data_IF_726967915540
#
_entry.id   IF_726967915540
#
_cell.length_a   1.000
_cell.length_b   1.000
_cell.length_c   1.000
_cell.angle_alpha   90.00
_cell.angle_beta   90.00
_cell.angle_gamma   90.00
#
_symmetry.space_group_name_H-M   'P 1'
#
loop_
_entity.id
_entity.type
_entity.pdbx_description
1 polymer ?
#
# COMPACT_ATOMS: atom_id res chain seq x y z
N UNK A 1 -2.67 -11.83 -9.79
CA UNK A 1 -2.44 -11.01 -8.39
C UNK A 1 -1.97 -9.72 -8.52
N UNK A 2 -2.72 -8.41 -8.31
CA UNK A 2 -2.48 -6.98 -8.29
C UNK A 2 -0.83 -6.81 -7.81
N UNK A 3 -0.90 -6.97 -6.61
CA UNK A 3 0.16 -6.79 -6.12
C UNK A 3 1.94 -7.55 -6.87
N UNK A 4 1.90 -8.53 -7.21
CA UNK A 4 3.06 -8.47 -8.09
C UNK A 4 3.61 -7.97 -9.31
N UNK A 5 2.20 -7.13 -9.81
CA UNK A 5 2.53 -6.46 -10.97
C UNK A 5 3.31 -4.99 -10.37
N UNK A 6 2.47 -4.31 -9.54
CA UNK A 6 2.61 -2.95 -9.02
C UNK A 6 4.45 -3.28 -8.07
N UNK A 7 4.79 -4.28 -7.70
CA UNK A 7 6.25 -4.72 -7.42
C UNK A 7 7.50 -5.42 -8.72
N UNK A 8 7.03 -5.43 -9.82
CA UNK A 8 7.92 -5.25 -10.37
C UNK A 8 9.33 -4.72 -10.95
N UNK A 9 8.61 -3.44 -10.93
CA UNK A 9 9.48 -2.43 -10.76
C UNK A 9 10.57 -1.77 -9.88
N UNK A 10 10.46 -2.51 -8.39
CA UNK A 10 11.21 -2.74 -7.69
C UNK A 10 12.23 -3.98 -7.72
N UNK A 11 11.84 -5.03 -7.94
CA UNK A 11 12.55 -6.14 -8.11
C UNK A 11 13.26 -6.74 -9.37
N UNK A 12 12.32 -6.39 -10.47
CA UNK A 12 13.06 -6.72 -11.85
C UNK A 12 14.41 -6.12 -11.68
N UNK A 13 14.39 -4.98 -12.10
CA UNK A 13 15.73 -4.16 -12.25
C UNK A 13 17.20 -4.70 -11.55
N UNK A 14 16.71 -4.87 -10.35
CA UNK A 14 18.07 -5.83 -9.29
C UNK A 14 17.99 -6.70 -9.72
N UNK A 15 17.00 -7.69 -10.27
CA UNK A 15 17.57 -9.63 -10.34
C UNK A 15 18.38 -8.90 -11.72
N UNK A 16 17.99 -8.10 -12.95
CA UNK A 16 18.75 -8.21 -13.83
C UNK A 16 19.59 -7.57 -14.09
N UNK A 17 20.39 -6.87 -13.22
CA UNK A 17 21.76 -6.33 -12.46
C UNK A 17 22.55 -7.74 -12.15
N UNK A 18 21.94 -8.51 -11.10
CA UNK A 18 22.58 -9.72 -10.66
C UNK A 18 22.79 -11.23 -11.80
N UNK A 19 21.81 -10.95 -12.30
CA UNK A 19 22.03 -12.12 -13.41
C UNK A 19 22.47 -11.73 -14.60
N UNK A 20 22.94 -9.98 -14.86
CA UNK A 20 23.44 -9.63 -15.88
C UNK A 20 23.00 -10.45 -17.13
N UNK A 21 21.26 -10.69 -17.13
CA UNK A 21 20.69 -10.18 -18.50
C UNK A 21 19.55 -10.81 -18.36
N UNK A 22 18.40 -10.62 -19.05
CA UNK A 22 16.91 -10.06 -18.63
C UNK A 22 16.76 -11.67 -17.65
N UNK A 23 15.86 -11.55 -16.43
CA UNK A 23 15.44 -12.77 -15.73
C UNK A 23 13.96 -13.21 -16.86
N UNK A 24 14.04 -14.69 -16.36
CA UNK A 24 13.05 -15.84 -16.75
C UNK A 24 11.43 -15.17 -15.86
N UNK A 25 10.44 -15.99 -16.46
CA UNK A 25 8.96 -15.36 -15.66
C UNK A 25 9.37 -16.33 -14.27
N UNK A 26 10.15 -17.60 -14.39
CA UNK A 26 10.27 -18.14 -13.40
C UNK A 26 11.34 -17.20 -12.14
N UNK A 27 12.32 -16.81 -12.13
CA UNK A 27 12.93 -16.23 -11.72
C UNK A 27 12.02 -14.64 -10.80
N UNK A 28 11.67 -14.06 -12.02
CA UNK A 28 10.84 -13.40 -11.46
C UNK A 28 9.67 -13.38 -10.50
N UNK A 29 8.73 -14.37 -10.50
CA UNK A 29 8.18 -15.15 -9.77
C UNK A 29 9.02 -15.43 -8.73
N UNK A 30 9.69 -16.20 -8.05
CA UNK A 30 10.67 -16.61 -7.07
C UNK A 30 11.00 -15.70 -6.06
N UNK A 31 11.74 -14.20 -7.05
CA UNK A 31 12.02 -13.18 -6.15
C UNK A 31 10.93 -12.27 -5.80
N UNK A 32 9.64 -12.39 -6.62
CA UNK A 32 7.87 -11.63 -5.88
C UNK A 32 7.81 -12.39 -4.59
N UNK A 33 7.95 -13.92 -4.52
CA UNK A 33 7.89 -14.46 -3.30
C UNK A 33 8.94 -14.22 -2.55
N UNK A 34 9.82 -13.78 -2.33
CA UNK A 34 10.81 -13.80 -2.01
C UNK A 34 10.34 -12.13 -0.74
N UNK A 35 10.36 -11.21 -1.29
CA UNK A 35 10.17 -10.05 -0.80
C UNK A 35 8.48 -10.41 -0.09
N UNK A 36 7.92 -10.71 -1.17
CA UNK A 36 6.07 -10.73 -0.64
C UNK A 36 6.42 -11.53 1.21
N UNK A 37 6.92 -12.40 1.15
CA UNK A 37 7.25 -13.02 2.63
C UNK A 37 7.47 -12.28 3.56
N UNK A 38 7.90 -11.27 3.25
CA UNK A 38 8.67 -10.74 4.40
C UNK A 38 8.14 -8.97 4.63
N UNK A 39 6.89 -8.98 3.48
CA UNK A 39 6.66 -7.71 3.33
C UNK A 39 6.06 -6.74 4.56
N UNK A 40 6.66 -5.85 4.56
CA UNK A 40 5.42 -4.93 5.65
C UNK A 40 4.39 -4.12 5.35
N UNK A 41 3.19 -3.29 5.63
CA UNK A 41 2.55 -2.59 4.73
C UNK A 41 1.60 -1.46 5.67
N UNK A 42 1.83 -0.41 5.52
CA UNK A 42 1.19 0.72 5.85
C UNK A 42 0.46 1.53 5.36
N UNK A 43 -0.99 1.93 6.03
CA UNK A 43 -2.29 2.37 5.16
C UNK A 43 -2.26 3.59 5.76
N UNK A 44 -2.42 4.23 4.83
CA UNK A 44 -2.36 6.32 4.96
C UNK A 44 -3.43 6.93 4.26
N UNK A 45 -4.29 7.41 4.89
CA UNK A 45 -5.20 8.34 4.39
C UNK A 45 -5.48 9.93 4.17
N UNK A 46 -5.77 9.50 3.40
CA UNK A 46 -5.59 11.82 2.53
C UNK A 46 -6.64 12.63 3.09
N UNK A 47 -6.38 13.27 3.44
CA UNK A 47 -6.78 14.53 4.21
C UNK A 47 -6.44 16.18 3.12
N UNK A 48 -7.34 16.23 3.03
CA UNK A 48 -7.63 18.32 2.09
C UNK A 48 -7.23 18.63 3.48
N UNK A 49 -5.99 19.64 3.54
CA UNK A 49 -5.61 20.66 4.27
C UNK A 49 -5.14 22.36 3.56
N UNK A 50 -6.05 22.82 3.40
CA UNK A 50 -6.29 23.89 2.65
C UNK A 50 -6.55 23.71 1.03
N UNK A 51 -5.20 23.85 0.04
CA UNK A 51 -5.37 23.82 -1.23
C UNK A 51 -4.05 22.30 -1.75
N UNK A 52 -4.18 21.16 -0.36
CA UNK A 52 -2.81 20.12 -0.39
C UNK A 52 -3.42 18.99 -0.03
N UNK A 53 -3.29 17.85 -0.69
CA UNK A 53 -3.87 16.80 -0.03
C UNK A 53 -2.38 16.00 1.12
N UNK A 54 -2.85 15.88 2.32
CA UNK A 54 -1.93 15.35 3.02
C UNK A 54 -1.79 13.96 3.67
N UNK A 55 -0.87 12.72 3.41
CA UNK A 55 -1.09 12.16 3.76
C UNK A 55 -0.74 11.04 5.18
N UNK A 56 -2.04 10.67 5.98
CA UNK A 56 -1.55 10.31 7.15
C UNK A 56 -1.22 8.79 7.43
N UNK A 57 -0.75 8.01 8.06
CA UNK A 57 -0.33 6.57 8.69
C UNK A 57 -2.06 6.51 9.37
N UNK A 58 -2.72 5.50 9.35
CA UNK A 58 -3.78 5.59 9.98
C UNK A 58 -4.06 3.85 10.45
N UNK A 59 -2.81 2.84 9.86
CA UNK A 59 -2.73 1.39 10.45
C UNK A 59 -1.55 0.83 9.61
N UNK A 60 -1.13 0.12 10.43
CA UNK A 60 -0.08 -0.74 10.05
C UNK A 60 -0.74 -2.10 9.66
N UNK A 61 -0.66 -3.13 8.26
CA UNK A 61 -1.31 -4.05 7.95
C UNK A 61 -0.46 -5.17 8.34
N UNK A 62 -0.87 -6.27 8.73
CA UNK A 62 0.38 -7.65 8.75
C UNK A 62 -0.22 -8.12 7.38
N UNK A 63 1.29 -9.09 7.11
CA UNK A 63 0.77 -10.12 6.22
C UNK A 63 -0.18 -11.05 6.02
N UNK A 64 -0.91 -11.66 7.02
CA UNK A 64 -2.07 -12.23 7.30
C UNK A 64 -3.51 -11.19 6.89
N UNK A 65 -3.56 -10.15 7.49
CA UNK A 65 -4.03 -9.72 6.92
C UNK A 65 -3.93 -9.06 5.61
N UNK A 66 -2.88 -8.79 5.26
CA UNK A 66 -2.77 -8.45 3.71
C UNK A 66 -2.80 -9.83 2.71
N UNK A 67 -2.88 -10.73 3.10
CA UNK A 67 -3.19 -12.19 2.51
C UNK A 67 -4.57 -12.52 2.51
N UNK A 68 -5.53 -11.90 3.43
CA UNK A 68 -6.88 -12.25 3.43
C UNK A 68 -8.04 -10.56 2.36
N UNK A 69 -7.14 -9.77 2.24
CA UNK A 69 -7.95 -8.87 1.16
C UNK A 69 -7.12 -8.67 -0.16
N UNK A 70 -6.06 -9.07 -0.07
CA UNK A 70 -5.20 -9.06 -1.48
C UNK A 70 -5.95 -9.52 -2.89
N UNK A 71 -7.43 -10.01 -2.78
CA UNK A 71 -8.08 -10.31 -4.04
C UNK A 71 -9.17 -9.23 -4.10
N UNK A 72 -9.25 -8.16 -2.64
CA UNK A 72 -10.79 -7.70 -3.23
C UNK A 72 -9.92 -6.33 -1.90
N UNK A 73 -9.40 -6.05 -2.48
CA UNK A 73 -8.40 -4.56 -1.29
C UNK A 73 -9.41 -3.54 -1.63
N UNK A 74 -10.25 -2.66 -2.58
CA UNK A 74 -11.28 -1.73 -1.87
C UNK A 74 -12.12 -2.74 -1.41
N UNK A 75 -12.78 -3.88 -1.37
CA UNK A 75 -13.87 -4.15 -0.53
C UNK A 75 -13.54 -3.67 1.11
N UNK A 76 -11.92 -4.54 1.24
CA UNK A 76 -11.95 -4.84 2.39
C UNK A 76 -11.45 -2.95 3.02
N UNK A 77 -10.62 -2.35 2.31
CA UNK A 77 -10.74 -0.96 3.07
C UNK A 77 -11.69 -0.37 2.68
N UNK A 78 -12.86 -0.43 1.83
CA UNK A 78 -14.31 0.09 2.39
C UNK A 78 -14.92 -0.27 3.74
N UNK A 79 -15.16 -1.73 4.06
CA UNK A 79 -16.03 -2.41 5.16
C UNK A 79 -15.56 -1.51 6.23
N UNK A 80 -14.19 -1.87 6.29
CA UNK A 80 -13.06 -1.40 7.66
C UNK A 80 -12.84 0.02 7.79
N UNK A 81 -12.93 0.83 6.91
CA UNK A 81 -12.56 2.61 6.88
C UNK A 81 -13.52 3.21 6.37
N UNK A 82 -14.52 2.75 5.78
CA UNK A 82 -15.43 3.83 4.54
C UNK A 82 -14.97 3.92 3.84
N UNK A 83 -15.20 4.61 2.49
CA UNK A 83 -14.89 5.91 1.27
C UNK A 83 -13.19 6.73 1.88
N UNK A 84 -12.90 7.13 0.75
CA UNK A 84 -12.01 7.87 0.89
C UNK A 84 -10.39 7.93 0.36
N UNK A 85 -9.80 8.32 0.36
CA UNK A 85 -8.40 8.66 -0.87
C UNK A 85 -7.13 7.95 0.09
N UNK A 86 -7.39 6.52 -0.47
CA UNK A 86 -6.39 6.03 0.43
C UNK A 86 -4.69 5.69 0.17
N UNK A 87 -3.44 5.44 0.54
CA UNK A 87 -2.37 4.63 0.06
C UNK A 87 -1.88 3.95 0.78
N UNK A 88 -1.88 2.28 0.35
CA UNK A 88 -1.00 1.11 0.51
C UNK A 88 0.58 1.39 0.32
N UNK A 89 1.48 1.54 1.44
CA UNK A 89 2.82 1.66 0.86
C UNK A 89 3.55 0.23 1.26
N UNK A 90 3.89 0.08 0.38
CA UNK A 90 4.83 -1.84 0.86
C UNK A 90 6.49 -1.05 0.93
N UNK A 91 6.92 -2.00 2.01
CA UNK A 91 8.12 -2.26 2.44
C UNK A 91 8.99 -3.67 2.41
N UNK A 92 10.02 -3.46 1.57
CA UNK A 92 10.67 -4.58 2.74
C UNK A 92 11.99 -4.60 3.38
N UNK A 93 11.73 -4.70 4.61
CA UNK A 93 12.71 -3.68 5.69
C UNK A 93 12.26 -2.73 6.39
N UNK A 94 13.64 -1.64 6.00
CA UNK A 94 13.64 -0.09 5.82
C UNK A 94 13.20 0.00 4.43
N UNK A 95 13.40 -0.32 3.28
CA UNK A 95 13.21 -0.42 1.78
C UNK A 95 11.66 0.08 1.58
N UNK A 96 11.81 1.06 0.71
CA UNK A 96 10.40 1.48 0.15
C UNK A 96 10.74 0.64 -1.30
N UNK A 97 9.04 0.19 -1.31
CA UNK A 97 8.99 -0.86 -2.54
C UNK A 97 7.97 -0.25 -3.32
N UNK A 98 7.01 0.07 -3.48
CA UNK A 98 5.55 0.81 -4.25
C UNK A 98 4.64 1.18 -2.93
N UNK A 99 3.98 2.19 -4.03
CA UNK A 99 2.78 2.68 -3.45
C UNK A 99 1.51 3.02 -4.32
N UNK A 100 0.14 2.23 -3.54
CA UNK A 100 -0.38 1.47 -4.36
C UNK A 100 -2.03 2.30 -3.68
N UNK A 101 -2.78 3.30 -4.81
CA UNK A 101 -3.64 4.45 -3.95
C UNK A 101 -5.02 3.74 -4.57
N UNK A 102 -5.82 3.99 -3.49
CA UNK A 102 -7.15 3.31 -3.46
C UNK A 102 -8.51 4.35 -3.35
N UNK A 103 -9.57 4.35 -3.78
CA UNK A 103 -10.53 5.67 -3.95
C UNK A 103 -11.89 4.76 -3.71
N UNK A 104 -11.94 4.05 -2.41
CA UNK A 104 -13.33 3.43 -2.28
C UNK A 104 -14.75 5.11 -2.28
N UNK A 105 -15.37 4.37 -2.55
CA UNK A 105 -16.61 5.81 -2.45
C UNK A 105 -17.66 5.57 -1.41
N UNK A 106 -17.81 6.52 -0.69
CA UNK A 106 -18.84 6.54 0.90
C UNK A 106 -17.91 7.39 1.65
N UNK A 107 -19.17 7.69 2.68
CA UNK A 107 -18.45 7.92 4.00
C UNK A 107 -17.24 7.36 4.71
N UNK A 108 -16.29 8.23 5.49
CA UNK A 108 -15.11 7.61 5.97
C UNK A 108 -15.20 7.42 7.32
N UNK A 109 -14.74 6.32 7.61
CA UNK A 109 -14.87 5.52 8.85
C UNK A 109 -13.80 5.89 9.65
N UNK A 110 -12.43 6.25 8.96
CA UNK A 110 -11.02 6.93 9.41
C UNK A 110 -10.85 7.94 10.31
N UNK A 111 -11.51 8.91 10.03
CA UNK A 111 -10.93 9.87 10.62
C UNK A 111 -10.77 9.73 12.24
N UNK A 112 -11.58 9.44 13.18
CA UNK A 112 -10.69 9.02 14.33
C UNK A 112 -9.76 8.43 14.18
N UNK A 113 -9.07 7.65 13.29
CA UNK A 113 -7.76 7.35 13.27
C UNK A 113 -6.38 7.91 13.08
N UNK A 114 -7.13 8.77 12.76
CA UNK A 114 -6.02 10.57 12.62
C UNK A 114 -4.97 10.81 13.47
N UNK A 115 -3.85 11.12 13.34
CA UNK A 115 -3.21 10.97 14.76
C UNK A 115 -3.27 12.36 15.32
N UNK A 116 -3.02 13.21 16.41
CA UNK A 116 -3.27 14.59 16.83
C UNK A 116 -2.76 15.47 16.34
N UNK A 117 -1.70 15.07 15.31
CA UNK A 117 -1.10 16.47 14.62
C UNK A 117 -1.74 16.48 13.30
N UNK A 118 -2.97 15.87 12.46
CA UNK A 118 -4.07 16.15 11.62
C UNK A 118 -4.43 17.33 12.45
N UNK A 119 -4.84 18.09 11.31
CA UNK A 119 -5.06 19.48 11.51
C UNK A 119 -6.53 19.51 12.11
N UNK A 120 -7.26 20.96 13.27
CA UNK A 120 -8.46 20.50 13.93
C UNK A 120 -9.87 20.26 13.58
N UNK A 121 -9.75 20.23 12.09
CA UNK A 121 -10.94 20.03 11.25
C UNK A 121 -10.04 19.36 9.90
N UNK A 122 -10.25 17.77 9.92
CA UNK A 122 -9.72 17.22 8.73
C UNK A 122 -10.73 17.22 7.92
N UNK A 123 -10.45 17.24 6.80
CA UNK A 123 -10.83 17.09 5.38
C UNK A 123 -10.92 15.91 4.66
N UNK A 124 -11.73 15.13 4.56
CA UNK A 124 -11.08 13.71 3.79
C UNK A 124 -11.04 14.27 2.08
N UNK A 125 -10.00 13.46 1.58
CA UNK A 125 -9.78 14.21 0.09
C UNK A 125 -10.49 13.16 -0.74
#
# INVERSE_FOLDING_TARGET
MWIKREFRDYYKPKLRRELKRDPSQEEMDQRFEEIYSQVNCTLLAGVLEGVAIYFYEIAKISKEELDSFRDRPEDYLFERFGGGNFKLNFYEGPSFVVCVNFKPKGEPKWVPLLPEKAGSNPNPA
#
